data_IF_966762227200
#
_entry.id   IF_966762227200
#
_cell.length_a   1.000
_cell.length_b   1.000
_cell.length_c   1.000
_cell.angle_alpha   90.00
_cell.angle_beta   90.00
_cell.angle_gamma   90.00
#
_symmetry.space_group_name_H-M   'P 1'
#
loop_
_entity.id
_entity.type
_entity.pdbx_description
1 polymer ?
#
# COMPACT_ATOMS: atom_id res chain seq x y z
N UNK A 1 -25.90 5.10 -6.04
CA UNK A 1 -25.88 3.72 -5.83
C UNK A 1 -24.27 3.22 -6.00
N UNK A 2 -23.84 2.61 -4.92
CA UNK A 2 -22.63 2.34 -5.28
C UNK A 2 -22.20 1.23 -6.14
N UNK A 3 -21.25 0.87 -6.89
CA UNK A 3 -20.61 -0.17 -7.46
C UNK A 3 -19.51 -0.77 -7.21
N UNK A 4 -19.75 -1.89 -6.57
CA UNK A 4 -18.52 -2.67 -6.14
C UNK A 4 -18.18 -3.19 -7.16
N UNK A 5 -18.32 -3.17 -8.36
CA UNK A 5 -17.82 -3.96 -9.29
C UNK A 5 -16.55 -3.21 -10.05
N UNK A 6 -16.83 -1.92 -9.77
CA UNK A 6 -15.54 -0.98 -10.28
C UNK A 6 -14.37 -1.00 -9.31
N UNK A 7 -14.27 -1.46 -8.14
CA UNK A 7 -12.98 -1.42 -7.04
C UNK A 7 -12.17 -2.64 -7.72
N UNK A 8 -11.19 -1.58 -7.84
CA UNK A 8 -9.43 -2.40 -8.27
C UNK A 8 -8.45 -3.03 -6.52
N UNK A 9 -8.68 -4.12 -6.88
CA UNK A 9 -7.38 -4.70 -5.83
C UNK A 9 -6.49 -4.93 -5.76
N UNK A 10 -5.49 -4.13 -5.65
CA UNK A 10 -3.93 -3.70 -5.69
C UNK A 10 -3.05 -4.49 -4.49
N UNK A 11 -2.12 -5.24 -4.73
CA UNK A 11 -1.56 -6.14 -3.90
C UNK A 11 0.23 -5.82 -3.88
N UNK A 12 0.94 -5.43 -3.33
CA UNK A 12 1.82 -4.77 -3.36
C UNK A 12 3.03 -5.51 -2.61
N UNK A 13 3.92 -6.02 -3.01
CA UNK A 13 5.05 -6.69 -2.07
C UNK A 13 6.53 -5.59 -2.34
N UNK A 14 6.50 -5.13 -0.81
CA UNK A 14 7.82 -3.86 -0.86
C UNK A 14 8.95 -4.53 0.05
N UNK A 15 9.93 -4.58 -0.97
CA UNK A 15 11.46 -5.18 -0.01
C UNK A 15 12.21 -3.45 1.00
N UNK A 16 12.19 -3.96 2.11
CA UNK A 16 12.85 -2.92 3.00
C UNK A 16 13.87 -3.43 3.62
N UNK A 17 15.12 -2.40 3.69
CA UNK A 17 16.40 -2.62 4.37
C UNK A 17 15.83 -3.10 5.80
N UNK A 18 16.34 -4.36 5.86
CA UNK A 18 15.84 -5.16 7.15
C UNK A 18 16.48 -4.00 8.40
N UNK A 19 17.47 -2.92 8.61
CA UNK A 19 17.50 -2.47 9.22
C UNK A 19 16.84 -1.35 9.90
N UNK A 20 15.95 -1.13 9.01
CA UNK A 20 14.69 -0.11 8.89
C UNK A 20 13.65 -0.69 10.56
N UNK A 21 13.50 0.28 10.83
CA UNK A 21 12.37 0.12 12.76
C UNK A 21 11.20 -0.29 11.75
N UNK A 22 10.07 -0.79 12.35
CA UNK A 22 8.54 -1.47 12.01
C UNK A 22 8.15 0.11 12.13
N UNK A 23 8.09 0.78 12.92
CA UNK A 23 7.93 2.55 12.95
C UNK A 23 7.78 2.99 11.59
N UNK A 24 9.21 3.44 10.83
CA UNK A 24 9.53 3.93 9.68
C UNK A 24 8.81 3.20 8.66
N UNK A 25 8.73 1.40 8.27
CA UNK A 25 8.33 0.58 7.61
C UNK A 25 6.76 1.03 7.15
N UNK A 26 6.23 1.11 8.71
CA UNK A 26 5.07 1.19 9.09
C UNK A 26 4.58 2.78 8.27
N UNK A 27 5.29 3.91 8.51
CA UNK A 27 5.43 5.38 7.80
C UNK A 27 5.26 5.15 6.11
N UNK A 28 6.49 4.68 5.85
CA UNK A 28 6.50 4.03 5.01
C UNK A 28 5.48 3.60 3.53
N UNK A 29 5.25 2.44 4.31
CA UNK A 29 4.13 1.74 3.45
C UNK A 29 2.83 2.94 3.50
N UNK A 30 2.49 3.45 4.19
CA UNK A 30 1.34 4.28 4.51
C UNK A 30 1.26 5.45 3.13
N UNK A 31 2.56 5.83 3.49
CA UNK A 31 2.48 6.78 2.42
C UNK A 31 2.37 6.56 1.20
N UNK A 32 3.09 5.37 1.08
CA UNK A 32 2.87 4.77 -1.11
C UNK A 32 1.69 4.17 -0.55
N UNK A 33 1.01 3.94 0.31
CA UNK A 33 -0.54 3.60 0.11
C UNK A 33 -1.33 4.73 -0.54
N UNK A 34 -1.20 6.28 0.27
CA UNK A 34 -1.89 7.07 0.03
C UNK A 34 -1.52 7.68 -1.62
N UNK A 35 -0.09 7.85 -2.01
CA UNK A 35 -0.37 8.17 -3.30
C UNK A 35 -0.60 7.56 -4.32
N UNK A 36 -0.38 5.88 -3.79
CA UNK A 36 -1.25 5.21 -5.07
C UNK A 36 -3.06 5.23 -5.22
N UNK A 37 -3.72 5.61 -3.91
CA UNK A 37 -5.11 6.20 -3.80
C UNK A 37 -5.21 7.23 -3.98
N UNK A 38 -4.37 8.25 -4.24
CA UNK A 38 -4.72 9.59 -4.91
C UNK A 38 -5.07 9.62 -6.37
N UNK A 39 -3.67 8.60 -6.96
CA UNK A 39 -3.56 8.08 -8.58
C UNK A 39 -5.23 7.57 -8.90
N UNK A 40 -5.08 6.47 -7.77
CA UNK A 40 -5.93 5.14 -8.12
C UNK A 40 -7.30 5.18 -7.52
N UNK A 41 -8.26 5.78 -7.78
CA UNK A 41 -9.70 6.01 -7.22
C UNK A 41 -10.73 5.02 -7.34
N UNK A 42 -11.19 4.49 -6.26
CA UNK A 42 -12.04 3.01 -6.33
C UNK A 42 -10.95 1.99 -6.38
N UNK A 43 -9.69 2.07 -5.23
CA UNK A 43 -8.63 1.28 -5.08
C UNK A 43 -8.68 0.60 -3.57
N UNK A 44 -8.62 -0.27 -2.93
CA UNK A 44 -8.07 -1.24 -1.71
C UNK A 44 -6.48 -2.13 -2.25
N UNK A 45 -5.56 -1.24 -1.63
CA UNK A 45 -4.46 -1.37 -1.47
C UNK A 45 -3.67 -1.90 0.16
N UNK A 46 -3.49 -3.29 -0.48
CA UNK A 46 -2.68 -4.03 0.74
C UNK A 46 -1.16 -3.66 0.10
N UNK A 47 -0.43 -3.43 0.81
CA UNK A 47 1.24 -3.49 1.00
C UNK A 47 1.46 -5.04 2.21
N UNK A 48 2.35 -5.76 1.12
CA UNK A 48 3.34 -5.95 2.39
C UNK A 48 5.15 -6.02 2.21
N UNK A 49 4.72 -5.44 3.56
CA UNK A 49 6.53 -5.35 3.22
C UNK A 49 7.22 -6.53 3.86
N UNK A 50 8.70 -6.74 3.26
CA UNK A 50 9.49 -7.63 3.16
C UNK A 50 10.99 -7.35 3.54
N UNK A 51 11.24 -7.91 4.49
CA UNK A 51 12.80 -7.70 4.42
C UNK A 51 13.97 -7.99 3.42
N UNK A 52 14.79 -6.96 3.19
CA UNK A 52 15.71 -7.46 1.85
C UNK A 52 16.60 -7.97 2.61
#
# INVERSE_FOLDING_TARGET
SLNFENILKIDIDCSFDKELSIEKVHDLTSEIEHVIRAEIKNSVITIHPEPN
#
